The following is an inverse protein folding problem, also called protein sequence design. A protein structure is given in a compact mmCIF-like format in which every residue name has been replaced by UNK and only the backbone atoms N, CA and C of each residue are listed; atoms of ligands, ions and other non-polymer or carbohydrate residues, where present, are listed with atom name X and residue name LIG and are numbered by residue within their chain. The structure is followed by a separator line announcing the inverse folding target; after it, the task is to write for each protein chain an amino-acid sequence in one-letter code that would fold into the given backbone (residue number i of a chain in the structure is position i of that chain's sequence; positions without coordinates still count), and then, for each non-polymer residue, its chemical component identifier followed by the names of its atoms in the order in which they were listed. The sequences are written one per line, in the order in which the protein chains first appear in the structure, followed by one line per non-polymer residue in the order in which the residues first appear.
data_IF_139603678724
#
_entry.id   IF_139603678724
#
_cell.length_a   1.000
_cell.length_b   1.000
_cell.length_c   1.000
_cell.angle_alpha   90.00
_cell.angle_beta   90.00
_cell.angle_gamma   90.00
#
_symmetry.space_group_name_H-M   'P 1'
#
loop_
_entity.id
_entity.type
_entity.pdbx_description
1 polymer ?
#
# COMPACT_ATOMS: atom_id res chain seq x y z
N UNK A 1 12.86 3.66 6.19
CA UNK A 1 12.17 2.80 4.64
C UNK A 1 10.81 2.18 5.39
N UNK A 2 9.98 3.04 4.94
CA UNK A 2 8.28 2.47 5.43
C UNK A 2 7.96 1.35 3.91
N UNK A 3 8.17 0.44 4.06
CA UNK A 3 8.06 -1.07 2.84
C UNK A 3 6.52 -0.83 2.86
N UNK A 4 5.59 -0.19 1.95
CA UNK A 4 4.25 -0.22 2.39
C UNK A 4 3.73 -0.72 1.15
N UNK A 5 3.17 -2.38 1.55
CA UNK A 5 2.52 -2.94 0.35
C UNK A 5 1.27 -2.79 0.42
N UNK A 6 0.86 -0.99 0.11
CA UNK A 6 -0.54 -0.59 0.55
C UNK A 6 -1.39 -1.46 -0.49
N UNK A 7 -0.87 -1.19 -1.94
CA UNK A 7 -1.85 -2.18 -3.35
C UNK A 7 -2.37 -3.12 -2.47
N UNK A 8 -1.87 -4.03 -1.63
CA UNK A 8 -2.77 -5.57 -1.60
C UNK A 8 -3.86 -5.34 0.15
N UNK A 9 -3.38 -4.21 0.72
CA UNK A 9 -4.30 -4.03 1.60
C UNK A 9 -5.81 -3.52 0.86
N UNK A 10 -4.94 -2.41 0.02
CA UNK A 10 -6.50 -1.85 -1.10
C UNK A 10 -7.02 -3.11 -1.47
N UNK A 11 -6.40 -3.82 -2.32
CA UNK A 11 -7.22 -4.91 -3.39
C UNK A 11 -7.57 -6.18 -2.42
N UNK A 12 -7.19 -6.42 -1.17
CA UNK A 12 -7.75 -7.22 -0.20
C UNK A 12 -8.98 -6.69 0.28
N UNK A 13 -9.28 -5.37 0.46
CA UNK A 13 -10.38 -5.12 1.55
C UNK A 13 -10.11 -5.50 3.03
N UNK A 14 -8.64 -4.60 3.20
CA UNK A 14 -8.09 -5.39 5.04
C UNK A 14 -8.44 -6.35 5.29
N UNK A 15 -8.62 -7.39 3.72
CA UNK A 15 -7.99 -8.66 4.71
C UNK A 15 -6.57 -9.20 4.96
N UNK A 16 -5.61 -8.50 4.52
CA UNK A 16 -4.42 -8.15 4.37
C UNK A 16 -3.98 -6.63 4.99
N UNK A 17 -3.37 -6.84 6.08
CA UNK A 17 -2.95 -5.38 6.53
C UNK A 17 -0.99 -5.08 6.53
N UNK A 18 -0.80 -3.99 5.85
CA UNK A 18 0.32 -3.29 5.25
C UNK A 18 0.92 -2.97 6.98
N UNK A 19 2.08 -3.87 7.32
CA UNK A 19 2.60 -3.63 8.70
C UNK A 19 3.48 -1.54 8.39
N UNK A 20 3.54 -1.37 9.70
CA UNK A 20 4.21 -0.06 9.39
C UNK A 20 6.02 -1.00 10.27
N UNK A 21 7.21 -1.09 9.44
CA UNK A 21 8.37 -1.41 9.72
C UNK A 21 9.26 -0.16 9.90
N UNK A 22 10.11 0.29 10.97
CA UNK A 22 11.41 0.86 10.50
C UNK A 22 13.00 0.06 11.53
N UNK A 23 13.66 0.76 10.73
CA UNK A 23 15.02 0.16 11.45
C UNK A 23 15.83 0.87 11.92
N UNK A 24 16.28 0.92 13.24
CA UNK A 24 16.94 1.67 14.04
C UNK A 24 18.54 1.47 13.33
N UNK A 25 19.35 2.62 13.82
CA UNK A 25 20.47 2.50 13.12
C UNK A 25 21.51 2.53 14.62
N UNK A 26 22.41 1.38 14.44
CA UNK A 26 23.30 0.87 15.18
C UNK A 26 25.01 1.40 15.06
N UNK A 27 25.31 1.72 16.35
CA UNK A 27 26.64 2.29 16.32
C UNK A 27 28.05 1.32 16.31
N UNK A 28 27.49 0.01 16.88
CA UNK A 28 28.08 -0.92 17.18
C UNK A 28 28.73 -1.85 15.64
N UNK A 29 28.03 -2.13 15.32
CA UNK A 29 28.29 -2.90 14.19
C UNK A 29 27.22 -2.74 12.93
N UNK A 30 28.09 -2.78 11.82
CA UNK A 30 27.30 -2.98 10.19
C UNK A 30 26.22 -3.77 9.97
N UNK A 31 24.81 -3.58 9.67
CA UNK A 31 23.83 -4.19 9.42
C UNK A 31 23.42 -4.23 8.06
N UNK A 32 23.78 -5.30 7.29
CA UNK A 32 23.28 -5.24 5.48
C UNK A 32 21.74 -6.09 5.60
N UNK A 33 21.38 -5.64 5.03
CA UNK A 33 19.90 -6.66 4.20
C UNK A 33 19.09 -5.73 2.70
N UNK A 34 18.89 -6.71 2.56
CA UNK A 34 18.47 -6.75 0.91
C UNK A 34 17.33 -7.27 0.65
N UNK A 35 16.32 -5.94 0.78
CA UNK A 35 14.58 -6.06 0.33
C UNK A 35 14.39 -6.17 -0.83
N UNK A 36 13.35 -6.92 -1.29
CA UNK A 36 12.33 -7.12 -3.01
C UNK A 36 11.47 -6.84 -2.85
N UNK A 37 10.91 -6.17 -3.88
CA UNK A 37 9.65 -5.32 -4.02
C UNK A 37 8.87 -5.90 -5.22
N UNK A 38 7.76 -6.97 -4.91
CA UNK A 38 6.86 -7.73 -6.13
C UNK A 38 6.19 -6.48 -6.11
N UNK A 39 6.06 -5.58 -7.27
CA UNK A 39 5.15 -4.76 -8.02
C UNK A 39 4.74 -5.17 -9.78
N UNK A 40 3.45 -5.49 -9.56
CA UNK A 40 2.56 -5.63 -10.90
C UNK A 40 2.05 -4.96 -11.35
N UNK A 41 1.86 -3.42 -10.28
CA UNK A 41 1.01 -2.46 -10.85
C UNK A 41 1.82 -1.06 -11.79
N UNK A 42 3.02 -1.15 -11.79
CA UNK A 42 3.90 -0.54 -12.64
C UNK A 42 4.04 -0.22 -14.29
N UNK A 43 3.73 -1.46 -14.61
CA UNK A 43 3.48 -1.96 -15.92
C UNK A 43 2.57 -1.08 -16.40
N UNK A 44 1.46 -0.68 -15.69
CA UNK A 44 0.05 -0.51 -16.43
C UNK A 44 -0.61 0.68 -15.24
N UNK A 45 -0.02 1.72 -15.37
CA UNK A 45 -0.37 2.72 -14.47
C UNK A 45 -1.74 3.59 -14.75
N UNK A 46 -2.11 3.46 -16.03
CA UNK A 46 -3.53 3.68 -15.71
C UNK A 46 -4.87 2.84 -15.88
N UNK A 47 -4.17 1.12 -14.68
CA UNK A 47 -5.10 0.39 -14.76
C UNK A 47 -6.07 0.93 -13.37
N UNK A 48 -6.97 0.68 -13.20
CA UNK A 48 -7.50 0.62 -11.91
C UNK A 48 -7.36 -0.37 -11.10
N UNK A 49 -6.88 -0.12 -9.73
CA UNK A 49 -6.86 -0.57 -8.85
C UNK A 49 -7.90 -0.50 -7.49
N UNK A 50 -8.64 -1.11 -7.26
CA UNK A 50 -9.62 -1.03 -6.22
C UNK A 50 -10.07 -2.71 -5.54
N UNK A 51 -10.88 -2.87 -4.44
CA UNK A 51 -11.19 -4.16 -3.35
C UNK A 51 -11.66 -4.86 -5.06
N UNK A 52 -10.79 -6.08 -4.82
CA UNK A 52 -11.34 -7.63 -5.29
C UNK A 52 -13.00 -7.36 -5.20
N UNK A 53 -13.43 -7.91 -6.18
CA UNK A 53 -15.42 -8.04 -6.25
C UNK A 53 -15.44 -9.19 -5.62
N UNK A 54 -14.87 -10.13 -5.82
CA UNK A 54 -15.12 -11.49 -5.14
C UNK A 54 -14.79 -11.72 -3.49
N UNK A 55 -14.30 -10.55 -2.97
CA UNK A 55 -14.11 -10.35 -2.18
C UNK A 55 -15.64 -9.69 -1.07
N UNK A 56 -15.91 -8.83 -1.78
CA UNK A 56 -17.16 -8.00 -1.04
C UNK A 56 -18.42 -8.68 -0.98
N UNK A 57 -19.04 -8.43 -0.08
CA UNK A 57 -20.62 -8.94 -0.07
C UNK A 57 -21.08 -7.97 1.06
N UNK A 58 -22.47 -7.85 0.80
CA UNK A 58 -23.82 -7.02 2.01
C UNK A 58 -22.37 -6.72 3.30
N UNK A 59 -21.81 -7.68 3.84
CA UNK A 59 -21.68 -7.74 5.43
C UNK A 59 -20.27 -7.26 5.24
N UNK A 60 -20.00 -7.28 3.59
CA UNK A 60 -18.29 -6.65 3.85
C UNK A 60 -18.42 -5.62 2.71
N UNK A 61 -18.58 -4.58 2.87
CA UNK A 61 -18.77 -3.19 1.60
C UNK A 61 -17.42 -3.42 1.11
N UNK A 62 -17.50 -2.30 -0.13
CA UNK A 62 -16.41 -1.68 -0.39
C UNK A 62 -15.80 -0.70 0.36
N UNK A 63 -14.15 -0.94 1.36
CA UNK A 63 -14.02 0.18 1.83
C UNK A 63 -13.41 1.32 1.73
N UNK A 64 -12.79 0.94 -0.19
CA UNK A 64 -11.84 1.11 -0.95
C UNK A 64 -12.59 1.82 -2.02
N UNK A 65 -12.43 2.77 -2.81
CA UNK A 65 -12.88 3.27 -4.17
C UNK A 65 -12.00 3.10 -4.97
N UNK A 66 -12.44 2.50 -6.13
CA UNK A 66 -11.48 2.26 -7.41
C UNK A 66 -10.77 3.82 -7.71
N UNK A 67 -9.11 3.73 -7.43
CA UNK A 67 -7.96 4.81 -8.38
C UNK A 67 -7.62 4.13 -9.19
N UNK A 68 -6.95 4.84 -10.48
CA UNK A 68 -5.59 4.33 -10.92
C UNK A 68 -4.75 4.31 -10.07
N UNK A 69 -3.71 3.58 -10.54
CA UNK A 69 -2.11 2.67 -10.16
C UNK A 69 -1.45 4.15 -9.94
N UNK A 70 -1.43 4.99 -11.11
CA UNK A 70 -0.66 6.38 -11.24
C UNK A 70 -1.45 7.26 -9.98
N UNK A 71 -2.71 7.35 -10.11
CA UNK A 71 -3.13 8.12 -8.89
C UNK A 71 -2.33 8.02 -7.80
N UNK A 72 -2.66 6.60 -7.04
CA UNK A 72 -2.23 6.04 -6.05
C UNK A 72 -1.02 6.08 -5.75
N UNK A 73 0.29 6.05 -6.99
CA UNK A 73 1.31 6.04 -6.58
C UNK A 73 2.09 7.87 -6.69
N UNK A 74 1.06 8.44 -6.89
CA UNK A 74 1.75 10.07 -7.09
C UNK A 74 1.17 10.34 -5.55
N UNK A 75 0.16 10.52 -4.82
CA UNK A 75 -0.25 10.27 -3.76
C UNK A 75 0.55 10.04 -2.55
N UNK A 76 0.74 8.33 -2.53
CA UNK A 76 1.55 7.63 -1.73
C UNK A 76 2.98 8.75 -1.67
N UNK A 77 3.69 8.80 -2.99
CA UNK A 77 5.33 9.38 -2.88
C UNK A 77 5.15 11.08 -2.55
N UNK A 78 4.16 11.81 -3.08
CA UNK A 78 3.62 13.53 -2.63
C UNK A 78 3.49 13.29 -0.62
N UNK A 79 2.71 12.39 -0.40
CA UNK A 79 2.62 12.37 0.99
C UNK A 79 3.60 12.24 2.14
N UNK A 80 4.83 11.19 1.30
CA UNK A 80 5.76 10.80 2.16
C UNK A 80 5.52 9.87 3.74
N UNK A 81 6.59 10.13 4.35
CA UNK A 81 6.47 9.42 5.73
C UNK A 81 6.10 10.59 7.00
N UNK A 82 4.60 11.08 7.19
CA UNK A 82 3.71 11.71 8.13
C UNK A 82 3.62 10.83 9.30
N UNK A 83 3.52 8.95 9.43
CA UNK A 83 2.75 8.50 9.97
C UNK A 83 1.49 8.04 10.15
N UNK A 84 0.63 8.47 9.26
CA UNK A 84 -0.89 8.16 8.38
C UNK A 84 -0.40 7.18 7.49
N UNK A 85 -1.86 6.43 7.10
CA UNK A 85 -1.57 5.67 5.80
C UNK A 85 -2.24 5.99 5.00
N UNK A 86 -1.81 6.36 3.37
CA UNK A 86 -1.62 6.62 2.28
C UNK A 86 -3.12 6.74 1.51
N UNK A 87 -3.45 5.24 2.01
CA UNK A 87 -5.03 4.40 1.84
C UNK A 87 -6.06 5.21 2.38
N UNK A 88 -5.70 6.13 3.46
CA UNK A 88 -7.05 6.88 3.71
C UNK A 88 -7.54 7.81 2.98
N UNK A 89 -6.84 8.27 2.16
CA UNK A 89 -7.32 9.13 0.66
C UNK A 89 -8.08 8.56 0.05
N UNK A 90 -8.27 6.88 0.20
CA UNK A 90 -9.39 6.16 -0.87
C UNK A 90 -10.09 5.85 -0.47
N UNK A 91 -10.31 5.73 1.51
CA UNK A 91 -10.90 5.16 1.91
C UNK A 91 -12.91 5.93 1.60
N UNK A 92 -13.51 4.97 1.30
CA UNK A 92 -15.25 5.36 1.38
C UNK A 92 -16.08 5.42 2.16
#
# INVERSE_FOLDING_TARGET
MVFDCLSLQLISNDRFTSAEHRVLANNVRSRVSVACFFRGDLDKPDELCGPIQDLLSEDNPPKYRATSVKEYLNHYNIKGLDGTSALLHFRV
#
